data_IF_892995648568
#
_entry.id   IF_892995648568
#
_cell.length_a   1.000
_cell.length_b   1.000
_cell.length_c   1.000
_cell.angle_alpha   90.00
_cell.angle_beta   90.00
_cell.angle_gamma   90.00
#
_symmetry.space_group_name_H-M   'P 1'
#
loop_
_entity.id
_entity.type
_entity.pdbx_description
1 polymer ?
#
# COMPACT_ATOMS: atom_id res chain seq x y z
N UNK A 1 11.24 33.03 12.96
CA UNK A 1 12.67 33.34 11.64
C UNK A 1 13.04 34.08 11.46
N UNK A 2 14.19 33.88 11.20
CA UNK A 2 15.84 34.98 11.82
C UNK A 2 15.80 35.48 10.47
N UNK A 3 16.26 36.81 10.42
CA UNK A 3 16.75 38.26 9.98
C UNK A 3 16.89 37.81 8.41
N UNK A 4 17.97 36.69 8.47
CA UNK A 4 18.31 36.28 7.31
C UNK A 4 17.51 35.81 6.27
N UNK A 5 16.47 35.03 6.75
CA UNK A 5 15.75 34.43 6.08
C UNK A 5 14.38 35.44 5.60
N UNK A 6 14.01 36.88 6.97
CA UNK A 6 12.96 37.48 6.46
C UNK A 6 13.70 38.54 5.03
N UNK A 7 14.70 38.58 4.87
CA UNK A 7 15.75 39.45 4.05
C UNK A 7 16.23 38.53 2.66
N UNK A 8 16.28 37.49 2.60
CA UNK A 8 16.01 36.28 1.39
C UNK A 8 14.59 35.96 1.16
N UNK A 9 13.58 36.31 1.31
CA UNK A 9 12.12 36.28 1.49
C UNK A 9 12.11 37.73 0.56
N UNK A 10 12.20 38.73 0.89
CA UNK A 10 12.27 40.09 0.44
C UNK A 10 13.22 40.38 -0.70
N UNK A 11 14.20 39.65 -1.08
CA UNK A 11 14.96 39.24 -1.97
C UNK A 11 14.05 38.84 -3.59
N UNK A 12 13.53 37.60 -2.89
CA UNK A 12 12.85 36.79 -3.89
C UNK A 12 11.78 37.65 -4.24
N UNK A 13 11.22 38.33 -3.69
CA UNK A 13 9.64 39.55 -3.68
C UNK A 13 9.76 40.61 -4.69
N UNK A 14 11.10 41.26 -4.48
CA UNK A 14 11.70 42.36 -4.95
C UNK A 14 12.16 41.94 -6.33
N UNK A 15 12.65 40.44 -6.53
CA UNK A 15 13.19 39.96 -7.75
C UNK A 15 11.94 40.05 -8.97
N UNK A 16 10.77 39.01 -8.27
CA UNK A 16 9.91 38.96 -9.24
C UNK A 16 9.13 40.34 -9.24
N UNK A 17 8.59 41.42 -8.48
CA UNK A 17 8.13 42.38 -9.00
C UNK A 17 9.04 43.33 -9.95
N UNK A 18 10.34 42.90 -10.21
CA UNK A 18 11.54 43.84 -10.98
C UNK A 18 10.93 43.03 -12.53
N UNK A 19 10.85 41.52 -12.70
CA UNK A 19 10.46 40.88 -13.82
C UNK A 19 9.37 41.08 -14.47
N UNK A 20 8.03 41.10 -13.43
CA UNK A 20 6.62 41.11 -13.93
C UNK A 20 6.65 42.05 -14.73
N UNK A 21 6.94 43.11 -14.92
CA UNK A 21 6.45 44.25 -16.36
C UNK A 21 7.11 44.19 -17.57
N UNK A 22 8.63 43.58 -17.42
CA UNK A 22 8.95 42.76 -18.74
C UNK A 22 8.34 41.47 -19.23
N UNK A 23 8.03 40.48 -18.68
CA UNK A 23 7.30 39.85 -18.56
C UNK A 23 6.15 40.16 -19.32
N UNK A 24 5.48 40.66 -18.60
CA UNK A 24 3.75 41.37 -18.97
C UNK A 24 3.99 42.24 -20.49
N UNK A 25 5.12 43.02 -20.57
CA UNK A 25 5.47 43.65 -22.12
C UNK A 25 5.45 42.54 -22.73
N UNK A 26 6.52 41.69 -23.07
CA UNK A 26 6.77 40.58 -23.86
C UNK A 26 5.26 39.34 -23.89
N UNK A 27 4.48 38.88 -23.23
CA UNK A 27 3.68 38.62 -23.54
C UNK A 27 1.94 39.08 -24.44
N UNK A 28 2.36 40.23 -23.96
CA UNK A 28 1.26 41.72 -24.79
C UNK A 28 1.89 41.83 -25.91
N UNK A 29 3.27 41.76 -26.57
CA UNK A 29 3.72 42.16 -27.81
C UNK A 29 3.24 40.92 -28.60
N UNK A 30 3.47 39.74 -27.99
CA UNK A 30 3.16 38.31 -28.30
C UNK A 30 1.60 38.04 -28.68
N UNK A 31 0.97 39.05 -28.23
CA UNK A 31 -0.46 38.65 -28.17
C UNK A 31 -0.85 37.46 -27.40
N UNK A 32 -0.25 36.80 -26.37
CA UNK A 32 -0.38 36.09 -25.64
C UNK A 32 -0.03 34.51 -25.85
N UNK A 33 0.50 34.64 -27.50
CA UNK A 33 0.54 33.44 -28.17
C UNK A 33 1.81 32.03 -27.18
N UNK A 34 2.19 32.56 -26.45
CA UNK A 34 3.21 31.99 -25.83
C UNK A 34 2.42 31.37 -24.59
N UNK A 35 1.31 31.53 -23.81
CA UNK A 35 0.87 31.09 -23.00
C UNK A 35 -0.44 29.67 -23.69
N UNK A 36 -0.61 30.24 -24.94
CA UNK A 36 -1.20 28.86 -25.97
C UNK A 36 -0.02 27.71 -26.01
N UNK A 37 0.89 28.69 -26.23
CA UNK A 37 1.60 27.39 -26.55
C UNK A 37 2.31 26.70 -25.68
N UNK A 38 2.24 26.76 -24.28
CA UNK A 38 2.82 26.66 -22.80
C UNK A 38 1.36 25.16 -22.88
N UNK A 39 -0.04 25.86 -22.68
CA UNK A 39 -0.79 25.54 -22.37
C UNK A 39 -0.88 23.98 -23.13
N UNK A 40 -0.60 23.88 -24.09
CA UNK A 40 -0.83 23.38 -25.31
C UNK A 40 0.11 22.30 -25.27
N UNK A 41 1.40 22.25 -24.46
CA UNK A 41 2.45 21.84 -24.09
C UNK A 41 2.40 20.67 -22.88
N UNK A 42 1.70 21.79 -21.83
CA UNK A 42 1.87 20.92 -20.30
C UNK A 42 0.28 20.26 -19.97
N UNK A 43 -0.92 20.37 -20.60
CA UNK A 43 -2.23 20.10 -20.91
C UNK A 43 -2.19 19.17 -22.24
N UNK A 44 -1.95 18.25 -22.21
CA UNK A 44 -2.12 16.79 -23.15
C UNK A 44 -3.63 16.80 -23.74
N UNK A 45 -4.69 17.32 -23.21
CA UNK A 45 -6.05 17.30 -23.64
C UNK A 45 -6.11 18.29 -24.63
N UNK A 46 -5.50 19.72 -24.76
CA UNK A 46 -5.19 20.24 -25.75
C UNK A 46 -4.95 19.79 -27.10
N UNK A 47 -3.74 19.00 -26.71
CA UNK A 47 -3.02 18.52 -27.52
C UNK A 47 -4.43 17.88 -29.05
N UNK A 48 -5.21 17.01 -28.63
CA UNK A 48 -6.01 16.73 -29.34
C UNK A 48 -7.19 17.19 -29.90
N UNK A 49 -7.32 18.53 -29.63
CA UNK A 49 -8.69 19.23 -30.06
C UNK A 49 -7.88 20.45 -31.28
N UNK A 50 -6.74 20.47 -31.09
CA UNK A 50 -6.19 21.39 -31.70
C UNK A 50 -5.66 22.71 -31.60
N UNK A 51 -5.51 23.76 -32.06
CA UNK A 51 -4.58 24.75 -31.81
C UNK A 51 -5.81 25.66 -30.22
N UNK A 52 -5.11 25.82 -29.37
CA UNK A 52 -5.76 27.02 -28.36
C UNK A 52 -5.80 28.29 -28.69
N UNK A 53 -6.65 28.83 -28.70
CA UNK A 53 -7.21 29.99 -29.04
C UNK A 53 -7.61 30.61 -27.71
N UNK A 54 -7.07 30.87 -26.75
CA UNK A 54 -7.28 31.02 -25.44
C UNK A 54 -7.08 32.89 -25.59
N UNK A 55 -8.30 33.49 -25.08
CA UNK A 55 -8.32 34.65 -24.99
C UNK A 55 -7.83 35.04 -23.77
N UNK A 56 -6.45 35.57 -23.53
CA UNK A 56 -5.87 35.74 -21.95
C UNK A 56 -6.26 36.88 -21.81
N UNK A 57 -6.42 37.12 -20.46
CA UNK A 57 -6.67 38.43 -19.56
C UNK A 57 -5.77 38.16 -18.43
N UNK A 58 -4.76 39.66 -18.36
CA UNK A 58 -4.13 39.61 -17.26
C UNK A 58 -5.15 40.26 -15.92
N UNK A 59 -4.99 39.38 -14.81
CA UNK A 59 -5.98 39.87 -13.20
C UNK A 59 -5.14 41.05 -13.08
N UNK A 60 -6.73 41.70 -12.67
CA UNK A 60 -6.50 43.53 -12.48
C UNK A 60 -6.17 43.27 -10.84
N UNK A 61 -6.21 42.20 -10.24
CA UNK A 61 -6.07 42.38 -8.66
C UNK A 61 -4.62 42.42 -8.40
N UNK A 62 -3.88 43.47 -7.77
CA UNK A 62 -2.70 44.00 -7.22
C UNK A 62 -1.24 43.75 -8.35
N UNK A 63 -1.13 45.11 -8.39
CA UNK A 63 0.52 44.91 -9.38
C UNK A 63 1.21 44.19 -9.27
N UNK A 64 1.73 43.37 -8.87
CA UNK A 64 2.57 42.35 -8.38
C UNK A 64 1.78 40.97 -9.26
N UNK A 65 0.47 40.73 -9.05
CA UNK A 65 0.03 39.47 -9.34
C UNK A 65 0.69 39.00 -10.66
N UNK A 66 1.17 37.94 -10.66
CA UNK A 66 1.18 37.37 -11.83
C UNK A 66 0.34 36.49 -12.41
N UNK A 67 -0.93 36.38 -12.09
CA UNK A 67 -2.14 35.48 -12.63
C UNK A 67 -2.30 36.11 -14.48
N UNK A 68 -2.25 35.10 -14.98
CA UNK A 68 -3.22 35.54 -16.29
C UNK A 68 -4.43 34.13 -16.22
N UNK A 69 -5.48 34.95 -16.88
CA UNK A 69 -7.13 34.26 -16.77
C UNK A 69 -7.37 33.90 -18.11
N UNK A 70 -6.94 32.50 -18.56
CA UNK A 70 -7.90 31.85 -20.04
C UNK A 70 -9.39 31.37 -19.23
N UNK A 71 -10.48 31.17 -20.32
CA UNK A 71 -11.35 30.19 -20.72
C UNK A 71 -11.14 29.33 -21.84
N UNK A 72 -10.85 28.53 -22.05
CA UNK A 72 -10.81 27.74 -22.96
C UNK A 72 -12.20 26.52 -23.35
N UNK A 73 -13.06 26.40 -23.88
CA UNK A 73 -14.30 26.00 -24.22
C UNK A 73 -15.19 26.30 -22.64
N UNK A 74 -14.95 25.43 -21.67
CA UNK A 74 -15.90 25.62 -20.20
C UNK A 74 -15.03 25.85 -19.27
N UNK A 75 -13.75 25.38 -19.68
CA UNK A 75 -12.25 25.20 -18.56
C UNK A 75 -11.84 26.99 -18.19
N UNK A 76 -11.71 26.92 -17.05
CA UNK A 76 -10.83 28.07 -16.67
C UNK A 76 -9.56 27.76 -15.70
N UNK A 77 -8.65 28.73 -16.67
CA UNK A 77 -7.42 28.02 -16.60
C UNK A 77 -6.43 29.39 -16.35
N UNK A 78 -6.53 29.30 -15.16
CA UNK A 78 -5.01 30.37 -14.16
C UNK A 78 -3.45 29.93 -14.75
N UNK A 79 -2.63 30.95 -15.14
CA UNK A 79 -1.36 31.17 -15.14
C UNK A 79 -0.74 31.82 -14.07
N UNK A 80 0.14 31.34 -13.42
CA UNK A 80 0.96 32.46 -12.76
C UNK A 80 2.41 32.79 -13.81
N UNK A 81 2.47 33.53 -14.55
CA UNK A 81 3.88 33.11 -14.90
C UNK A 81 5.31 33.94 -14.22
N UNK A 82 4.62 34.50 -12.57
CA UNK A 82 6.25 34.73 -11.63
C UNK A 82 6.46 33.66 -10.73
N UNK A 83 5.07 32.64 -10.29
CA UNK A 83 5.54 31.60 -9.70
C UNK A 83 5.73 30.17 -10.61
N UNK A 84 5.47 30.51 -11.53
CA UNK A 84 5.76 28.88 -12.40
C UNK A 84 4.22 28.09 -11.78
N UNK A 85 3.34 28.35 -11.96
CA UNK A 85 2.05 27.90 -11.38
C UNK A 85 0.61 27.87 -12.49
N UNK A 86 0.90 26.36 -13.23
CA UNK A 86 -0.59 26.01 -13.97
C UNK A 86 -1.72 25.55 -13.70
N UNK A 87 -2.78 26.36 -13.69
CA UNK A 87 -3.87 25.61 -12.55
C UNK A 87 -5.30 25.37 -13.87
N UNK A 88 -5.48 24.46 -13.54
CA UNK A 88 -7.29 24.56 -14.70
C UNK A 88 -7.98 23.93 -13.45
N UNK A 89 -9.28 24.63 -14.01
CA UNK A 89 -10.48 24.54 -12.80
C UNK A 89 -9.68 24.47 -11.26
N UNK A 90 -8.87 25.38 -10.87
CA UNK A 90 -8.29 25.80 -9.82
C UNK A 90 -7.53 24.48 -9.55
N UNK A 91 -7.03 23.20 -10.39
CA UNK A 91 -5.98 22.32 -9.68
C UNK A 91 -5.08 22.30 -10.59
N UNK A 92 -3.74 22.28 -9.78
CA UNK A 92 -2.49 21.88 -10.31
C UNK A 92 -2.49 21.03 -11.30
N UNK A 93 -1.87 21.28 -12.50
CA UNK A 93 -1.64 20.36 -13.03
C UNK A 93 0.01 19.83 -12.96
N UNK A 94 0.68 18.62 -13.33
CA UNK A 94 2.28 18.29 -13.01
C UNK A 94 2.51 17.15 -12.01
N UNK A 95 2.04 17.94 -10.97
CA UNK A 95 2.39 17.21 -9.56
C UNK A 95 1.43 16.65 -8.81
N UNK A 96 0.82 15.88 -8.02
CA UNK A 96 -0.02 15.55 -6.87
C UNK A 96 0.58 16.80 -6.15
N UNK A 97 -0.97 17.31 -5.68
CA UNK A 97 -0.79 18.09 -4.35
C UNK A 97 -0.80 17.73 -3.36
N UNK A 98 -0.11 18.37 -1.76
CA UNK A 98 0.55 17.80 -0.82
C UNK A 98 -0.67 16.87 0.27
N UNK A 99 -1.87 17.39 0.21
CA UNK A 99 -2.90 16.98 0.63
C UNK A 99 -2.92 15.00 0.08
N UNK A 100 -2.39 14.90 -1.05
CA UNK A 100 -2.67 13.48 -1.57
C UNK A 100 -1.49 12.77 -0.88
N UNK A 101 0.24 13.57 -1.51
CA UNK A 101 1.69 13.27 -1.62
C UNK A 101 1.61 12.96 -0.11
N UNK A 102 1.32 13.59 1.07
CA UNK A 102 1.32 13.69 2.65
C UNK A 102 0.18 12.50 2.93
N UNK A 103 -0.42 11.78 2.33
CA UNK A 103 -1.69 11.27 3.19
C UNK A 103 -1.04 9.55 3.51
N UNK A 104 -1.21 9.78 5.07
CA UNK A 104 -0.65 7.39 5.28
C UNK A 104 -1.03 6.66 3.74
N UNK A 105 -2.23 6.55 3.43
CA UNK A 105 -2.44 5.85 2.15
C UNK A 105 -1.65 5.83 1.24
N UNK A 106 -1.21 7.25 0.57
CA UNK A 106 -0.19 7.33 -0.49
C UNK A 106 1.18 6.91 0.02
N UNK A 107 1.84 7.70 1.36
CA UNK A 107 3.03 7.73 1.74
C UNK A 107 3.22 5.60 1.54
N UNK A 108 2.51 5.10 2.66
CA UNK A 108 2.69 3.48 2.82
C UNK A 108 2.76 2.89 1.23
N UNK A 109 2.38 3.04 -0.35
CA UNK A 109 2.33 1.96 -0.85
C UNK A 109 3.28 3.03 -1.47
N UNK A 110 3.24 4.31 -1.96
CA UNK A 110 3.92 4.99 -3.26
C UNK A 110 5.36 5.86 -2.85
N UNK A 111 5.45 5.98 -1.35
CA UNK A 111 6.37 6.07 -0.58
C UNK A 111 6.56 7.81 -1.42
N UNK A 112 8.08 7.91 -1.57
CA UNK A 112 8.26 9.60 -2.26
C UNK A 112 8.34 9.39 -3.54
N UNK A 113 7.07 8.76 -4.65
CA UNK A 113 6.91 8.41 -5.70
C UNK A 113 6.52 9.44 -6.16
N UNK A 114 6.64 10.33 -7.20
CA UNK A 114 6.43 11.36 -7.95
C UNK A 114 5.32 11.35 -8.97
N UNK A 115 4.63 11.09 -9.49
CA UNK A 115 3.67 11.12 -10.03
C UNK A 115 3.36 12.16 -10.78
N UNK A 116 3.77 12.04 -12.41
CA UNK A 116 2.65 13.63 -13.34
C UNK A 116 1.93 12.75 -13.63
N UNK A 117 0.79 13.95 -13.04
CA UNK A 117 -0.35 13.92 -13.41
C UNK A 117 -1.10 15.11 -13.86
N UNK A 118 -2.27 14.88 -14.53
CA UNK A 118 -3.71 15.89 -15.72
C UNK A 118 -4.66 15.32 -14.80
N UNK A 119 -5.53 16.08 -15.38
CA UNK A 119 -7.30 16.48 -14.67
C UNK A 119 -7.70 15.00 -15.57
N UNK A 120 -8.30 14.32 -14.47
CA UNK A 120 -9.39 13.08 -14.22
C UNK A 120 -10.63 13.69 -15.69
N UNK A 121 -11.68 13.04 -15.52
CA UNK A 121 -12.89 13.14 -16.23
C UNK A 121 -13.89 13.81 -15.25
N UNK A 122 -13.45 12.71 -14.12
CA UNK A 122 -14.51 13.07 -12.63
C UNK A 122 -14.12 14.67 -12.05
N UNK A 123 -14.46 15.65 -11.51
CA UNK A 123 -14.36 16.53 -10.55
C UNK A 123 -13.58 16.12 -9.89
N UNK A 124 -12.38 16.45 -9.51
CA UNK A 124 -11.39 16.93 -8.25
C UNK A 124 -10.45 15.19 -8.43
N UNK A 125 -10.46 14.91 -9.54
CA UNK A 125 -9.23 13.37 -10.12
C UNK A 125 -8.62 14.41 -10.66
N UNK A 126 -7.11 13.63 -10.26
CA UNK A 126 -5.96 13.38 -10.90
C UNK A 126 -5.94 12.25 -11.80
N UNK A 127 -4.68 11.70 -12.43
CA UNK A 127 -5.07 10.67 -13.50
C UNK A 127 -3.57 10.87 -13.99
N UNK A 128 -2.80 9.77 -13.84
CA UNK A 128 -1.09 9.82 -14.28
C UNK A 128 -1.57 9.75 -16.23
N UNK A 129 -0.54 10.60 -15.93
CA UNK A 129 0.33 11.06 -17.62
C UNK A 129 0.66 9.71 -18.20
N UNK A 130 1.46 8.88 -17.72
CA UNK A 130 2.12 7.87 -17.92
C UNK A 130 1.13 6.57 -17.44
N UNK A 131 1.32 5.72 -18.09
CA UNK A 131 0.86 4.42 -17.54
C UNK A 131 2.11 3.82 -17.24
N UNK A 132 2.13 3.04 -15.74
CA UNK A 132 3.12 2.27 -14.98
C UNK A 132 2.91 0.66 -14.99
N UNK A 133 4.66 0.25 -14.55
CA UNK A 133 4.94 -1.23 -14.91
C UNK A 133 4.46 -2.18 -16.26
N UNK A 134 6.00 -2.07 -17.10
CA UNK A 134 5.77 -1.82 -18.43
C UNK A 134 4.83 -3.47 -19.08
N UNK A 135 4.66 -4.35 -18.25
CA UNK A 135 3.70 -5.02 -18.57
C UNK A 135 2.01 -4.94 -18.70
N UNK A 136 1.80 -4.21 -17.40
CA UNK A 136 0.43 -4.21 -17.59
C UNK A 136 -0.13 -2.54 -17.61
N UNK A 137 1.06 -1.56 -18.02
CA UNK A 137 0.12 -0.50 -18.32
C UNK A 137 -1.01 -0.12 -17.38
N UNK A 138 -0.61 -0.09 -16.29
CA UNK A 138 -1.57 0.59 -15.59
C UNK A 138 -1.39 2.56 -15.19
N UNK A 139 -2.73 2.55 -15.16
CA UNK A 139 -2.66 4.02 -14.96
C UNK A 139 -3.64 4.28 -13.41
N UNK A 140 -3.43 5.33 -12.81
CA UNK A 140 -3.83 5.67 -11.69
C UNK A 140 -4.41 6.99 -11.74
N UNK A 141 -5.68 7.08 -10.94
CA UNK A 141 -6.87 8.13 -10.32
C UNK A 141 -6.86 8.33 -9.36
N UNK A 142 -5.98 9.39 -8.84
CA UNK A 142 -6.29 9.99 -7.35
C UNK A 142 -7.49 10.75 -7.10
N UNK A 143 -8.32 11.00 -5.97
CA UNK A 143 -9.30 11.51 -5.85
C UNK A 143 -9.19 11.51 -4.24
N UNK A 144 -9.28 13.12 -3.87
CA UNK A 144 -8.94 13.44 -2.51
C UNK A 144 -10.22 14.00 -2.08
N UNK A 145 -10.87 13.54 -1.20
CA UNK A 145 -12.35 14.51 -0.43
C UNK A 145 -11.87 15.41 0.61
N UNK A 146 -12.03 16.30 0.68
CA UNK A 146 -11.87 17.57 1.35
C UNK A 146 -12.47 17.40 2.75
N UNK A 147 -13.74 17.04 2.81
CA UNK A 147 -14.61 17.06 3.89
C UNK A 147 -14.58 15.75 4.70
N UNK A 148 -13.94 14.50 4.50
CA UNK A 148 -13.76 13.47 5.09
C UNK A 148 -12.01 13.12 5.44
N UNK A 149 -11.17 13.68 4.85
CA UNK A 149 -9.99 13.94 4.48
C UNK A 149 -9.24 12.46 4.21
N UNK A 150 -10.47 11.78 3.22
CA UNK A 150 -10.03 10.51 2.76
C UNK A 150 -9.46 10.53 1.19
N UNK A 151 -8.30 9.85 1.07
CA UNK A 151 -8.13 9.51 -0.51
C UNK A 151 -8.27 8.29 -0.79
N UNK A 152 -9.14 8.21 -1.86
CA UNK A 152 -9.59 7.42 -2.98
C UNK A 152 -8.75 7.33 -4.03
N UNK A 153 -7.54 6.14 -4.22
CA UNK A 153 -6.62 5.46 -5.29
C UNK A 153 -7.45 4.43 -5.54
N UNK A 154 -7.49 4.69 -7.48
CA UNK A 154 -7.75 3.56 -8.20
C UNK A 154 -6.49 3.45 -9.47
N UNK A 155 -6.67 2.04 -9.61
CA UNK A 155 -5.67 2.05 -11.01
C UNK A 155 -6.82 0.83 -11.84
N UNK A 156 -6.64 1.42 -12.99
CA UNK A 156 -6.77 0.99 -14.77
C UNK A 156 -5.77 0.23 -14.98
N UNK A 157 -6.04 -1.29 -15.37
CA UNK A 157 -5.10 -1.80 -16.33
C UNK A 157 -5.39 -1.46 -17.74
N UNK A 158 -4.73 -0.92 -18.52
CA UNK A 158 -5.57 -0.65 -19.49
C UNK A 158 -5.69 -1.64 -20.56
N UNK A 159 -5.27 -2.87 -20.06
CA UNK A 159 -4.94 -4.00 -21.75
C UNK A 159 -6.51 -5.15 -21.18
N UNK A 160 -6.28 -5.32 -19.88
CA UNK A 160 -7.47 -6.26 -19.32
C UNK A 160 -8.86 -5.32 -19.04
N UNK A 161 -8.84 -4.23 -19.24
CA UNK A 161 -9.76 -3.40 -18.74
C UNK A 161 -10.11 -3.56 -17.46
N UNK A 162 -9.12 -3.93 -16.57
CA UNK A 162 -10.04 -4.02 -14.72
C UNK A 162 -9.64 -2.93 -14.24
N UNK A 163 -10.22 -2.79 -13.17
CA UNK A 163 -10.40 -1.45 -12.00
C UNK A 163 -9.96 -2.26 -10.72
N UNK A 164 -8.74 -1.68 -10.54
CA UNK A 164 -8.74 -1.76 -8.73
C UNK A 164 -8.79 -0.64 -7.57
N UNK A 165 -9.14 -0.61 -6.35
CA UNK A 165 -9.20 0.28 -5.89
C UNK A 165 -8.49 -0.30 -4.52
N UNK A 166 -7.69 0.65 -4.31
CA UNK A 166 -6.61 0.72 -2.99
C UNK A 166 -7.41 0.84 -1.85
N UNK A 167 -7.73 -0.61 -0.96
CA UNK A 167 -8.21 -0.28 0.17
C UNK A 167 -7.10 0.27 1.54
N UNK A 168 -7.60 1.01 2.17
CA UNK A 168 -6.69 1.67 3.44
C UNK A 168 -6.63 -0.06 4.50
N UNK A 169 -5.28 0.06 4.49
CA UNK A 169 -4.93 -1.10 5.46
C UNK A 169 -5.57 -1.11 6.88
N UNK A 170 -5.98 0.10 7.75
CA UNK A 170 -6.53 0.32 8.77
C UNK A 170 -8.12 -0.84 8.64
N UNK A 171 -8.74 -0.82 7.60
CA UNK A 171 -9.76 -1.39 7.03
C UNK A 171 -9.65 -2.97 8.07
N UNK A 172 -8.49 -3.38 7.36
CA UNK A 172 -7.89 -4.91 8.21
C UNK A 172 -7.49 -5.36 9.05
N UNK A 173 -7.22 -3.87 9.77
CA UNK A 173 -6.72 -4.16 11.11
C UNK A 173 -7.17 -4.43 12.34
N UNK A 174 -6.65 -5.81 13.06
CA UNK A 174 -7.63 -6.69 13.93
C UNK A 174 -8.76 -7.35 13.44
N UNK A 175 -8.91 -7.90 12.30
CA UNK A 175 -9.37 -8.38 11.29
C UNK A 175 -8.50 -9.81 10.70
N UNK A 176 -7.38 -9.24 10.43
CA UNK A 176 -6.05 -9.97 9.71
C UNK A 176 -4.74 -10.00 10.36
N UNK A 177 -4.19 -11.33 10.54
CA UNK A 177 -2.64 -10.82 11.15
C UNK A 177 -1.96 -9.80 10.94
N UNK A 178 -0.89 -9.46 11.48
CA UNK A 178 -0.48 -7.90 11.30
C UNK A 178 0.09 -8.27 10.09
N UNK A 179 0.81 -9.67 9.45
CA UNK A 179 1.82 -9.77 8.56
C UNK A 179 1.07 -9.98 7.43
N UNK A 180 -0.40 -9.87 7.18
CA UNK A 180 -0.67 -9.74 6.13
C UNK A 180 -1.16 -8.03 5.51
N UNK A 181 -1.55 -7.50 7.09
CA UNK A 181 -1.56 -6.27 6.97
C UNK A 181 -0.30 -5.28 7.16
N UNK A 182 0.94 -5.66 7.45
CA UNK A 182 2.22 -4.93 7.29
C UNK A 182 2.61 -4.88 6.09
N UNK A 183 3.23 -6.49 5.59
CA UNK A 183 3.60 -6.37 4.51
C UNK A 183 3.11 -6.25 2.92
N UNK A 184 1.41 -6.46 3.53
CA UNK A 184 0.97 -5.80 1.78
C UNK A 184 0.51 -5.01 1.79
N UNK A 185 0.06 -4.21 0.44
CA UNK A 185 -0.88 -3.00 -0.04
C UNK A 185 -2.11 -3.96 -0.78
N UNK A 186 -3.08 -3.70 -0.23
CA UNK A 186 -4.33 -4.43 -0.48
C UNK A 186 -5.03 -3.34 -1.87
N UNK A 187 -5.49 -4.22 -2.60
CA UNK A 187 -6.24 -3.94 -3.87
C UNK A 187 -7.45 -5.30 -4.66
N UNK A 188 -8.73 -3.92 -4.27
CA UNK A 188 -9.81 -4.98 -4.75
C UNK A 188 -10.31 -4.43 -6.30
N UNK A 189 -10.77 -5.42 -7.04
CA UNK A 189 -10.66 -5.47 -8.08
C UNK A 189 -12.50 -5.41 -8.02
N UNK A 190 -12.71 -3.69 -8.58
CA UNK A 190 -14.07 -3.66 -8.26
C UNK A 190 -15.64 -3.99 -9.17
N UNK A 191 -15.36 -5.06 -10.12
CA UNK A 191 -15.94 -6.21 -10.54
C UNK A 191 -16.12 -7.14 -10.02
N UNK A 192 -15.19 -8.43 -9.79
CA UNK A 192 -15.01 -9.46 -9.17
C UNK A 192 -15.31 -9.39 -7.62
N UNK A 193 -15.26 -8.48 -6.73
CA UNK A 193 -14.85 -8.18 -5.60
C UNK A 193 -13.75 -9.03 -4.52
N UNK A 194 -12.42 -9.17 -5.62
CA UNK A 194 -11.55 -9.81 -4.73
C UNK A 194 -10.40 -8.93 -4.34
N UNK A 195 -10.10 -8.97 -3.19
CA UNK A 195 -8.98 -8.01 -2.73
C UNK A 195 -7.70 -8.99 -3.04
N UNK A 196 -6.65 -8.25 -3.77
CA UNK A 196 -5.53 -8.79 -3.84
C UNK A 196 -4.66 -8.34 -3.15
N UNK A 197 -3.68 -9.25 -2.60
CA UNK A 197 -2.58 -9.16 -1.63
C UNK A 197 -1.76 -8.58 -2.32
N UNK A 198 -0.81 -7.32 -2.78
CA UNK A 198 0.00 -7.19 -3.66
C UNK A 198 1.43 -6.28 -2.75
N UNK A 199 2.37 -6.48 -2.75
CA UNK A 199 3.65 -6.11 -2.33
C UNK A 199 2.95 -4.45 -1.89
N UNK A 200 3.90 -4.44 -0.43
CA UNK A 200 3.35 -2.88 -0.15
C UNK A 200 3.91 -1.98 -0.88
N UNK A 201 5.44 -2.31 -1.75
CA UNK A 201 6.16 -0.99 -2.12
C UNK A 201 6.03 -1.08 -3.59
N UNK A 202 5.10 0.01 -3.95
CA UNK A 202 5.06 0.87 -5.57
C UNK A 202 6.65 0.04 -6.79
N UNK A 203 7.41 0.34 -6.07
CA UNK A 203 8.87 0.03 -6.85
C UNK A 203 9.07 -1.25 -7.17
N UNK A 204 8.52 -2.05 -6.06
CA UNK A 204 8.84 -3.75 -6.34
C UNK A 204 8.95 -4.25 -7.86
N UNK A 205 9.54 -4.99 -8.24
CA UNK A 205 9.58 -5.36 -9.98
C UNK A 205 8.57 -5.94 -10.12
N UNK A 206 7.62 -7.03 -9.13
CA UNK A 206 6.55 -7.39 -9.48
C UNK A 206 5.47 -7.06 -8.87
N UNK A 207 4.70 -6.03 -8.01
CA UNK A 207 4.20 -5.27 -7.56
C UNK A 207 2.91 -5.83 -8.43
N UNK A 208 2.73 -5.76 -9.33
CA UNK A 208 1.10 -6.31 -10.18
C UNK A 208 1.27 -7.74 -10.23
N UNK A 209 2.34 -8.71 -10.16
CA UNK A 209 1.90 -10.53 -10.30
C UNK A 209 1.87 -10.96 -9.11
N UNK A 210 2.88 -10.39 -8.34
CA UNK A 210 3.36 -11.36 -7.08
C UNK A 210 1.82 -10.71 -5.88
N UNK A 211 0.74 -11.70 -6.59
CA UNK A 211 -0.34 -11.65 -5.48
C UNK A 211 -0.42 -13.18 -4.89
N UNK A 212 0.27 -13.35 -3.71
CA UNK A 212 0.89 -14.88 -2.98
C UNK A 212 -0.46 -14.76 -2.44
N UNK A 213 -1.88 -13.71 -2.25
CA UNK A 213 -3.03 -14.03 -1.09
C UNK A 213 -3.92 -13.43 -2.49
N UNK A 214 -5.27 -13.96 -1.78
CA UNK A 214 -6.27 -13.19 -2.13
C UNK A 214 -7.65 -13.37 -1.15
N UNK A 215 -8.17 -12.23 -0.78
CA UNK A 215 -9.33 -12.08 -0.37
C UNK A 215 -10.75 -11.90 -1.30
N UNK A 216 -11.48 -12.76 -0.65
CA UNK A 216 -13.43 -12.63 -1.33
C UNK A 216 -13.84 -12.32 -0.71
N UNK A 217 -14.61 -10.97 -0.90
CA UNK A 217 -15.32 -9.99 -0.15
C UNK A 217 -16.68 -10.86 -0.08
N UNK A 218 -17.00 -11.63 -1.47
CA UNK A 218 -18.37 -12.32 -1.05
C UNK A 218 -18.36 -13.82 0.10
N UNK A 219 -17.31 -14.49 -0.06
CA UNK A 219 -17.30 -15.61 0.91
C UNK A 219 -16.57 -15.21 2.44
N UNK A 220 -15.62 -14.01 2.65
CA UNK A 220 -14.72 -13.72 3.78
C UNK A 220 -13.47 -14.70 3.90
N UNK A 221 -13.01 -15.56 2.77
CA UNK A 221 -11.92 -16.28 2.83
C UNK A 221 -10.86 -15.80 1.94
N UNK A 222 -9.46 -16.02 3.02
CA UNK A 222 -8.38 -15.27 2.33
C UNK A 222 -7.42 -16.84 1.90
N UNK A 223 -7.25 -17.03 0.42
CA UNK A 223 -6.90 -18.03 0.00
C UNK A 223 -5.16 -18.02 -0.44
N UNK A 224 -4.19 -18.91 -0.34
CA UNK A 224 -3.24 -18.37 -0.87
C UNK A 224 -3.40 -18.49 -2.89
N UNK A 225 -2.88 -18.17 -3.43
CA UNK A 225 -2.97 -18.03 -4.88
C UNK A 225 -2.21 -19.32 -5.69
N UNK A 226 -1.33 -20.09 -4.76
CA UNK A 226 -0.87 -21.34 -5.53
C UNK A 226 -1.74 -22.23 -6.14
N UNK A 227 -1.84 -22.64 -7.41
CA UNK A 227 -2.79 -23.34 -8.15
C UNK A 227 -2.98 -25.21 -7.64
N UNK A 228 -1.74 -25.63 -7.21
CA UNK A 228 -1.75 -26.72 -7.18
C UNK A 228 -1.92 -26.84 -5.35
N UNK A 229 -1.90 -25.74 -4.38
CA UNK A 229 -1.93 -26.67 -2.74
C UNK A 229 -2.46 -24.61 -2.40
N UNK A 230 -4.08 -24.71 -2.94
CA UNK A 230 -4.48 -23.32 -2.15
C UNK A 230 -4.56 -23.82 -0.88
N UNK A 231 -4.45 -22.86 0.34
CA UNK A 231 -4.42 -23.08 1.43
C UNK A 231 -5.49 -21.69 2.18
N UNK A 232 -6.31 -22.02 2.62
CA UNK A 232 -7.21 -20.81 3.76
C UNK A 232 -6.85 -20.52 5.23
N UNK A 233 -6.80 -19.02 4.66
CA UNK A 233 -6.56 -18.67 6.44
C UNK A 233 -7.79 -18.77 7.36
N UNK A 234 -6.99 -19.38 8.45
CA UNK A 234 -8.06 -19.77 9.92
C UNK A 234 -8.18 -18.59 10.35
N UNK A 235 -9.74 -18.28 10.44
CA UNK A 235 -9.68 -16.88 11.48
C UNK A 235 -9.58 -17.24 12.51
N UNK A 236 -8.64 -15.70 13.12
CA UNK A 236 -8.63 -15.66 14.31
C UNK A 236 -9.05 -15.86 15.58
N UNK A 237 -10.24 -15.30 15.29
CA UNK A 237 -10.97 -15.44 16.55
C UNK A 237 -12.21 -17.00 16.74
N UNK A 238 -11.44 -17.67 15.81
CA UNK A 238 -12.21 -19.35 15.72
C UNK A 238 -11.61 -19.59 16.98
N UNK A 239 -12.43 -20.58 17.75
CA UNK A 239 -12.59 -21.41 19.03
C UNK A 239 -11.17 -22.11 18.79
N UNK A 240 -10.91 -22.79 17.25
CA UNK A 240 -9.96 -23.74 17.26
C UNK A 240 -8.52 -22.85 17.30
N UNK A 241 -8.49 -21.89 16.51
CA UNK A 241 -7.45 -21.10 16.55
C UNK A 241 -7.19 -20.29 18.65
N UNK A 242 -8.11 -20.22 18.73
CA UNK A 242 -7.96 -19.68 20.11
C UNK A 242 -7.10 -21.22 21.30
N UNK A 243 -7.70 -21.68 21.22
CA UNK A 243 -7.54 -23.23 21.83
C UNK A 243 -5.80 -23.51 21.29
N UNK A 244 -5.76 -23.72 20.25
CA UNK A 244 -3.95 -23.72 20.03
C UNK A 244 -2.98 -22.72 20.11
N UNK A 245 -3.46 -21.46 20.12
CA UNK A 245 -2.60 -20.15 20.55
C UNK A 245 -2.58 -20.36 21.72
N UNK A 246 -3.52 -20.16 22.37
CA UNK A 246 -3.68 -19.89 24.18
C UNK A 246 -2.87 -21.27 24.48
N UNK A 247 -2.84 -22.30 24.25
CA UNK A 247 -2.32 -23.82 25.03
C UNK A 247 -0.66 -23.60 24.46
N UNK A 248 -0.23 -22.89 23.52
CA UNK A 248 1.08 -23.39 23.11
C UNK A 248 1.86 -22.27 22.35
N UNK A 249 1.09 -21.21 21.40
CA UNK A 249 2.07 -20.26 20.80
C UNK A 249 2.11 -19.07 21.49
N UNK A 250 1.17 -19.00 22.68
CA UNK A 250 1.08 -17.61 23.34
C UNK A 250 2.57 -17.21 23.98
N UNK A 251 3.24 -18.40 24.44
CA UNK A 251 4.64 -18.17 24.93
C UNK A 251 5.65 -17.75 24.06
N UNK A 252 5.45 -18.17 22.73
CA UNK A 252 6.00 -17.84 21.88
C UNK A 252 6.23 -16.59 20.56
N UNK A 253 4.93 -15.85 20.51
CA UNK A 253 4.84 -14.72 19.75
C UNK A 253 3.06 -14.23 20.64
N UNK A 254 3.23 -12.89 20.14
CA UNK A 254 2.09 -12.16 20.01
C UNK A 254 1.00 -12.62 18.95
N UNK A 255 -0.14 -12.38 19.33
CA UNK A 255 -1.48 -13.26 18.40
C UNK A 255 -1.47 -12.44 16.49
N UNK A 256 -1.10 -10.87 16.96
CA UNK A 256 -1.14 -10.86 15.27
C UNK A 256 -0.01 -11.22 14.42
N UNK A 257 0.72 -11.70 15.43
CA UNK A 257 2.08 -12.33 14.75
C UNK A 257 2.02 -14.13 14.12
N UNK A 258 0.99 -14.98 14.74
CA UNK A 258 0.56 -15.66 14.62
C UNK A 258 -0.48 -16.21 13.50
N UNK A 259 -0.21 -16.94 12.61
CA UNK A 259 -1.52 -17.21 11.19
C UNK A 259 -1.58 -18.71 11.45
N UNK A 260 -2.67 -18.88 11.14
CA UNK A 260 -2.70 -20.61 10.40
C UNK A 260 -3.23 -20.59 9.18
N UNK A 261 -3.16 -21.60 8.40
CA UNK A 261 -3.24 -21.92 6.99
C UNK A 261 -3.99 -23.12 6.63
N UNK A 262 -4.88 -23.74 6.68
CA UNK A 262 -5.50 -25.17 6.34
C UNK A 262 -4.88 -25.35 5.40
N UNK A 263 -4.16 -26.36 4.79
CA UNK A 263 -3.28 -26.77 3.91
C UNK A 263 -4.62 -27.90 3.03
N UNK A 264 -5.63 -28.25 3.35
CA UNK A 264 -6.54 -29.49 2.78
C UNK A 264 -7.56 -28.65 2.37
N UNK A 265 -7.88 -28.86 0.86
CA UNK A 265 -9.00 -28.77 0.41
C UNK A 265 -9.60 -30.40 -0.23
N UNK A 266 -8.68 -31.11 0.30
CA UNK A 266 -8.87 -32.06 -0.53
C UNK A 266 -9.86 -33.31 1.12
N UNK A 267 -10.89 -33.65 1.23
CA UNK A 267 -10.68 -34.04 2.76
C UNK A 267 -10.69 -35.53 3.63
N UNK A 268 -9.17 -35.68 3.15
CA UNK A 268 -8.73 -37.58 3.98
C UNK A 268 -7.73 -36.72 5.27
N UNK A 269 -7.29 -36.09 4.97
CA UNK A 269 -6.18 -35.51 6.19
C UNK A 269 -6.21 -33.75 6.48
N UNK A 270 -6.82 -33.38 7.40
CA UNK A 270 -6.61 -32.10 7.41
C UNK A 270 -5.12 -31.60 8.27
N UNK A 271 -4.56 -31.09 7.41
CA UNK A 271 -2.95 -30.43 8.01
C UNK A 271 -3.16 -29.47 7.94
N UNK A 272 -2.82 -28.26 9.11
CA UNK A 272 -3.29 -26.86 9.32
C UNK A 272 -1.27 -26.65 9.79
N UNK A 273 -0.84 -25.22 8.72
CA UNK A 273 0.33 -24.67 8.74
C UNK A 273 0.00 -23.40 9.52
N UNK A 274 0.92 -23.57 10.73
CA UNK A 274 0.95 -22.71 11.62
C UNK A 274 2.18 -22.00 11.66
N UNK A 275 2.73 -20.66 11.45
CA UNK A 275 3.18 -19.77 11.34
C UNK A 275 3.56 -18.97 12.16
N UNK A 276 4.76 -18.51 12.50
CA UNK A 276 5.23 -17.24 13.56
C UNK A 276 6.02 -16.82 12.93
N UNK A 277 5.57 -15.38 12.29
CA UNK A 277 6.15 -14.29 11.75
C UNK A 277 7.27 -13.65 12.01
N UNK A 278 7.49 -13.59 13.48
CA UNK A 278 8.49 -12.48 13.89
C UNK A 278 9.45 -13.95 13.76
N UNK A 279 9.53 -14.92 14.42
CA UNK A 279 10.50 -15.98 14.83
C UNK A 279 10.90 -16.77 13.29
N UNK A 280 9.98 -16.80 12.43
CA UNK A 280 10.44 -17.50 10.83
C UNK A 280 10.03 -18.87 11.35
N UNK A 281 9.19 -19.34 12.48
CA UNK A 281 9.35 -20.82 12.30
C UNK A 281 8.09 -20.96 12.02
N UNK A 282 7.62 -22.64 11.77
CA UNK A 282 6.39 -23.14 11.29
C UNK A 282 6.29 -24.10 11.90
N UNK A 283 5.06 -24.47 12.07
CA UNK A 283 4.67 -25.49 12.84
C UNK A 283 3.62 -26.15 12.10
N UNK A 284 3.22 -27.88 11.55
CA UNK A 284 2.37 -28.40 11.16
C UNK A 284 1.00 -29.36 12.08
N UNK A 285 0.44 -28.97 12.27
CA UNK A 285 -1.10 -29.81 12.62
C UNK A 285 -1.49 -30.36 12.06
N UNK A 286 -1.31 -31.98 12.13
CA UNK A 286 -2.41 -33.03 11.91
C UNK A 286 -3.36 -33.11 12.91
N UNK A 287 -4.65 -33.27 12.15
CA UNK A 287 -6.24 -33.41 12.81
C UNK A 287 -6.03 -35.07 13.04
N UNK A 288 -5.41 -35.79 12.22
CA UNK A 288 -5.79 -37.18 12.30
C UNK A 288 -5.09 -37.50 13.86
N UNK A 289 -4.08 -37.16 13.57
CA UNK A 289 -2.99 -37.89 14.80
C UNK A 289 -3.34 -37.09 16.34
N UNK A 290 -3.77 -35.82 15.72
CA UNK A 290 -3.43 -34.74 17.24
C UNK A 290 -2.14 -34.36 17.38
N UNK A 291 -1.24 -34.11 16.65
CA UNK A 291 0.15 -33.99 16.67
C UNK A 291 1.10 -32.52 15.88
N UNK A 292 1.29 -31.99 16.75
CA UNK A 292 2.01 -30.36 16.07
C UNK A 292 3.41 -30.70 15.76
N UNK A 293 3.98 -30.80 14.86
CA UNK A 293 5.29 -31.42 14.33
C UNK A 293 6.05 -29.79 14.02
N UNK A 294 7.22 -29.49 13.97
CA UNK A 294 7.85 -28.50 13.69
C UNK A 294 8.68 -28.59 12.40
N UNK A 295 8.40 -28.06 11.86
CA UNK A 295 9.05 -28.24 9.83
C UNK A 295 10.74 -27.54 10.37
N UNK A 296 11.34 -27.10 11.44
CA UNK A 296 12.93 -26.61 11.75
C UNK A 296 13.60 -28.17 12.37
N UNK A 297 12.04 -28.73 13.18
CA UNK A 297 13.02 -29.67 13.76
C UNK A 297 12.05 -31.35 13.90
N UNK A 298 12.96 -31.70 12.06
CA UNK A 298 11.64 -32.63 11.76
C UNK A 298 11.29 -33.69 12.48
N UNK A 299 12.17 -34.16 13.51
CA UNK A 299 11.98 -35.33 14.13
C UNK A 299 11.27 -35.09 15.50
N UNK A 300 10.79 -33.66 15.90
CA UNK A 300 10.24 -33.42 16.87
C UNK A 300 8.89 -32.59 16.58
N UNK A 301 8.31 -32.76 17.60
CA UNK A 301 6.55 -32.30 17.97
C UNK A 301 6.29 -31.86 19.09
N UNK A 302 5.68 -30.71 19.27
CA UNK A 302 5.21 -30.08 20.71
C UNK A 302 4.82 -31.03 21.85
N UNK A 303 5.31 -31.24 22.61
CA UNK A 303 5.36 -31.68 24.22
C UNK A 303 4.49 -31.45 24.85
N UNK A 304 3.77 -32.54 25.16
CA UNK A 304 1.69 -32.83 25.57
C UNK A 304 2.19 -32.30 27.20
N UNK A 305 3.47 -32.14 27.91
CA UNK A 305 3.83 -31.95 28.93
C UNK A 305 4.65 -30.43 29.01
N UNK A 306 4.35 -29.29 28.67
CA UNK A 306 4.78 -27.91 28.61
C UNK A 306 5.60 -27.18 29.94
N UNK A 307 5.92 -28.10 30.66
CA UNK A 307 6.38 -28.12 31.84
C UNK A 307 8.19 -28.06 31.98
N UNK A 308 8.55 -26.81 32.21
CA UNK A 308 10.29 -27.08 32.00
C UNK A 308 11.01 -27.50 33.32
N UNK A 309 10.24 -28.05 34.33
CA UNK A 309 10.91 -28.23 35.44
C UNK A 309 11.88 -27.74 36.61
N UNK A 310 12.46 -27.18 36.81
CA UNK A 310 13.75 -26.64 37.80
C UNK A 310 13.64 -25.34 36.92
N UNK A 311 13.31 -24.98 35.64
CA UNK A 311 13.63 -23.71 34.92
C UNK A 311 11.95 -22.18 35.74
N UNK A 312 11.89 -22.45 37.19
CA UNK A 312 10.92 -22.13 37.51
C UNK A 312 11.28 -20.55 37.39
N UNK A 313 10.47 -19.93 36.34
CA UNK A 313 10.69 -18.25 36.31
C UNK A 313 10.91 -18.60 34.82
N UNK A 314 10.77 -18.80 33.80
CA UNK A 314 10.39 -19.34 32.59
C UNK A 314 9.36 -19.29 31.90
N UNK A 315 8.86 -18.46 31.77
CA UNK A 315 7.45 -18.13 31.17
C UNK A 315 7.39 -18.21 30.09
N UNK A 316 8.16 -17.73 29.03
CA UNK A 316 8.50 -17.85 27.47
C UNK A 316 9.21 -18.92 27.04
N UNK A 317 8.62 -20.10 26.12
CA UNK A 317 9.33 -21.71 25.73
C UNK A 317 7.90 -22.32 25.76
N UNK A 318 8.79 -22.86 24.45
CA UNK A 318 8.01 -24.20 23.88
C UNK A 318 8.91 -25.63 23.74
N UNK A 319 8.18 -26.42 24.83
CA UNK A 319 8.72 -27.81 24.31
C UNK A 319 8.62 -28.63 23.96
N UNK A 320 9.49 -29.17 23.08
CA UNK A 320 9.24 -30.40 21.97
C UNK A 320 10.10 -31.57 22.39
N UNK A 321 9.15 -32.73 22.23
CA UNK A 321 9.41 -34.15 22.09
C UNK A 321 9.99 -34.95 21.06
N UNK A 322 10.78 -35.64 21.09
CA UNK A 322 10.70 -36.91 19.41
C UNK A 322 9.24 -37.48 19.47
N UNK A 323 8.75 -37.43 17.80
CA UNK A 323 7.75 -38.13 17.40
C UNK A 323 7.70 -39.58 17.46
N UNK A 324 8.95 -40.63 18.16
CA UNK A 324 8.79 -42.00 18.25
C UNK A 324 9.90 -41.98 18.92
N UNK A 325 9.94 -42.22 20.01
CA UNK A 325 11.09 -43.39 20.72
C UNK A 325 10.09 -44.66 20.50
N UNK A 326 10.13 -45.69 19.58
CA UNK A 326 10.06 -46.79 19.37
C UNK A 326 11.50 -47.38 19.00
N UNK A 327 12.37 -47.54 18.93
CA UNK A 327 13.71 -48.25 18.75
C UNK A 327 14.04 -48.00 20.72
N UNK A 328 13.79 -49.14 21.34
CA UNK A 328 14.35 -49.54 22.21
C UNK A 328 15.48 -50.89 22.33
N UNK A 329 16.04 -49.83 20.85
CA UNK A 329 17.42 -50.58 20.95
C UNK A 329 18.54 -50.02 21.11
N UNK A 330 18.39 -48.15 20.76
CA UNK A 330 19.16 -47.24 21.60
C UNK A 330 18.90 -46.68 23.21
N UNK A 331 19.95 -46.90 23.87
CA UNK A 331 20.06 -46.13 25.42
C UNK A 331 19.91 -44.80 24.98
N UNK A 332 19.23 -43.98 24.24
CA UNK A 332 19.38 -42.30 24.13
C UNK A 332 17.96 -42.14 25.04
N UNK A 333 18.13 -41.36 25.87
CA UNK A 333 16.75 -40.82 26.72
C UNK A 333 16.53 -39.87 25.65
N UNK A 334 15.21 -39.82 25.44
CA UNK A 334 14.47 -38.71 24.54
C UNK A 334 14.66 -37.13 24.91
N UNK A 335 15.50 -36.82 24.27
CA UNK A 335 15.88 -35.70 24.36
C UNK A 335 14.95 -34.52 24.25
N UNK A 336 14.72 -33.59 25.27
CA UNK A 336 13.32 -32.76 24.65
C UNK A 336 14.20 -31.38 24.12
N UNK A 337 13.85 -30.54 23.57
CA UNK A 337 14.24 -29.35 23.08
C UNK A 337 13.85 -28.05 23.70
N UNK A 338 14.07 -26.78 24.21
CA UNK A 338 13.40 -25.68 24.26
C UNK A 338 13.38 -24.86 23.44
N UNK A 339 12.32 -24.32 22.68
CA UNK A 339 12.27 -23.45 22.12
C UNK A 339 11.97 -21.56 23.02
N UNK A 340 13.18 -21.11 23.29
CA UNK A 340 12.74 -19.76 23.46
C UNK A 340 12.93 -18.45 22.58
N UNK A 341 12.26 -17.80 22.36
CA UNK A 341 11.75 -16.53 21.85
C UNK A 341 12.97 -15.38 22.63
N UNK A 342 13.76 -14.92 21.69
CA UNK A 342 15.34 -13.94 21.79
C UNK A 342 14.45 -12.64 21.73
N UNK A 343 14.27 -11.73 22.90
CA UNK A 343 13.74 -10.44 23.01
C UNK A 343 12.37 -10.21 23.92
N UNK A 344 12.04 -9.14 24.08
CA UNK A 344 10.48 -8.86 25.31
C UNK A 344 9.21 -9.57 24.10
N UNK A 345 8.39 -10.54 24.33
CA UNK A 345 7.01 -10.42 24.37
C UNK A 345 6.29 -9.60 25.03
N UNK A 346 5.71 -8.53 24.17
CA UNK A 346 5.14 -7.51 25.06
C UNK A 346 3.60 -7.79 25.74
#
# INVERSE_FOLDING_TARGET
MSTCMRNVMRFSERLLVTVQPTIAEYLQKTSYQSLNDFAAIYWAAIRSKGIMNGKWKKRKQDSYDGWYDCRYESRYIPIDCIRGTFLVDVMVIGFLPENITTNELFLRVFGNHIFEVQLGKSPKTYITKHSYHGNGKVQYEFCFNDKIKCLKVTGRHIQIDETFQLITHTCFQKELPGMFVSKHSHWMNVQTQIVEFRPIHFKELDFLDNRPYILSLKTGYVITTMENNAQILINQSSIFFQNLFNRYFSRLDDKPYVYMMDGNISQTDIIIHIHLSRLGITFEYNASTNIIKSREYSDMCIDKNQWLGSLTGLTFGLLLSPLTTNNYTLNHYPYRKLIVPFGTLQ
#
